data_IF_198112885087
#
_entry.id   IF_198112885087
#
_cell.length_a   1.000
_cell.length_b   1.000
_cell.length_c   1.000
_cell.angle_alpha   90.00
_cell.angle_beta   90.00
_cell.angle_gamma   90.00
#
_symmetry.space_group_name_H-M   'P 1'
#
loop_
_entity.id
_entity.type
_entity.pdbx_description
1 polymer ?
#
# COMPACT_ATOMS: atom_id res chain seq x y z
N UNK A 1 -19.33 -13.10 3.34
CA UNK A 1 -19.67 -13.50 1.86
C UNK A 1 -18.24 -14.57 1.12
N UNK A 2 -18.52 -14.96 -0.11
CA UNK A 2 -18.09 -15.99 -0.95
C UNK A 2 -16.97 -15.18 -1.72
N UNK A 3 -15.55 -14.89 -1.98
CA UNK A 3 -15.12 -14.64 -2.82
C UNK A 3 -13.83 -15.36 -3.42
N UNK A 4 -13.87 -14.87 -4.76
CA UNK A 4 -13.10 -15.57 -5.82
C UNK A 4 -12.01 -14.48 -5.75
N UNK A 5 -10.51 -14.88 -5.77
CA UNK A 5 -9.93 -13.57 -5.71
C UNK A 5 -8.93 -14.09 -6.67
N UNK A 6 -8.98 -13.65 -7.77
CA UNK A 6 -7.67 -13.52 -9.16
C UNK A 6 -6.43 -12.83 -9.01
N UNK A 7 -5.06 -12.93 -8.57
CA UNK A 7 -4.35 -12.30 -8.58
C UNK A 7 -3.13 -12.82 -9.61
N UNK A 8 -2.16 -11.57 -9.92
CA UNK A 8 -0.80 -11.79 -10.94
C UNK A 8 0.09 -12.16 -10.20
N UNK A 9 -0.02 -11.86 -8.45
CA UNK A 9 1.01 -12.25 -7.80
C UNK A 9 0.97 -12.58 -6.49
N UNK A 10 1.44 -13.45 -6.08
CA UNK A 10 1.12 -13.93 -4.71
C UNK A 10 2.37 -14.60 -3.84
N UNK A 11 2.29 -14.50 -2.45
CA UNK A 11 3.27 -15.36 -1.76
C UNK A 11 4.00 -16.86 -2.40
N UNK A 12 5.53 -17.12 -2.63
CA UNK A 12 6.27 -16.64 -1.47
C UNK A 12 6.96 -15.29 -1.87
N UNK A 13 6.39 -14.91 -3.26
CA UNK A 13 6.80 -13.32 -3.45
C UNK A 13 6.67 -12.18 -2.78
N UNK A 14 7.17 -11.19 -2.04
CA UNK A 14 6.97 -10.65 -0.75
C UNK A 14 7.00 -9.12 -1.51
N UNK A 15 5.92 -7.99 -2.32
CA UNK A 15 6.37 -7.00 -2.60
C UNK A 15 4.48 -6.12 -2.08
N UNK A 16 4.67 -4.59 -2.64
CA UNK A 16 3.98 -4.16 -1.61
C UNK A 16 2.30 -4.87 -2.12
N UNK A 17 2.20 -4.88 -3.04
CA UNK A 17 0.76 -5.72 -4.21
C UNK A 17 0.21 -7.30 -2.92
N UNK A 18 1.32 -7.70 -3.03
CA UNK A 18 1.32 -9.43 -1.68
C UNK A 18 1.14 -8.87 -0.34
N UNK A 19 1.79 -7.72 -0.20
CA UNK A 19 1.83 -7.67 1.88
C UNK A 19 0.07 -7.32 1.70
N UNK A 20 -0.23 -6.23 0.71
CA UNK A 20 -1.73 -5.73 0.91
C UNK A 20 -2.42 -6.75 0.96
N UNK A 21 -2.20 -7.61 0.04
CA UNK A 21 -3.47 -9.04 -0.31
C UNK A 21 -2.91 -9.73 1.39
N UNK A 22 -2.25 -9.88 1.85
CA UNK A 22 -2.27 -10.66 2.71
C UNK A 22 -2.75 -10.90 4.26
N UNK A 23 -2.26 -8.90 4.80
CA UNK A 23 -3.23 -8.25 5.18
C UNK A 23 -4.76 -8.51 5.39
N UNK A 24 -4.75 -7.98 3.91
CA UNK A 24 -6.54 -7.56 3.44
C UNK A 24 -7.22 -8.93 4.07
N UNK A 25 -6.51 -10.70 3.17
CA UNK A 25 -7.34 -11.72 3.43
C UNK A 25 -7.05 -12.47 5.02
N UNK A 26 -6.29 -11.55 6.07
CA UNK A 26 -6.09 -11.97 7.47
C UNK A 26 -7.67 -11.19 8.12
N UNK A 27 -7.87 -10.10 7.20
CA UNK A 27 -8.77 -9.24 7.87
C UNK A 27 -10.56 -10.16 7.58
N UNK A 28 -10.27 -10.70 6.63
CA UNK A 28 -11.34 -10.46 5.52
C UNK A 28 -11.83 -12.07 6.54
N UNK A 29 -10.61 -13.16 6.63
CA UNK A 29 -10.71 -13.74 7.65
C UNK A 29 -11.63 -14.15 9.44
N UNK A 30 -10.94 -12.46 9.62
CA UNK A 30 -11.32 -12.34 10.97
C UNK A 30 -12.77 -11.61 11.13
N UNK A 31 -13.02 -11.17 9.94
CA UNK A 31 -14.64 -10.66 9.55
C UNK A 31 -15.67 -11.60 8.89
N UNK A 32 -15.11 -13.13 9.16
CA UNK A 32 -15.86 -14.42 8.61
C UNK A 32 -16.51 -13.94 7.30
N UNK A 33 -15.48 -13.71 6.19
CA UNK A 33 -15.43 -14.00 4.86
C UNK A 33 -15.00 -15.65 4.54
N UNK A 34 -15.62 -15.92 3.91
CA UNK A 34 -14.95 -17.32 2.81
C UNK A 34 -14.12 -16.65 1.13
N UNK A 35 -12.77 -16.89 1.01
CA UNK A 35 -12.03 -16.69 0.10
C UNK A 35 -11.51 -18.11 -0.86
N UNK A 36 -11.60 -17.84 -2.00
CA UNK A 36 -10.79 -18.60 -2.67
C UNK A 36 -9.99 -17.97 -3.98
N UNK A 37 -8.56 -18.25 -3.59
CA UNK A 37 -7.39 -17.61 -4.09
C UNK A 37 -6.64 -18.40 -5.28
N UNK A 38 -6.85 -17.71 -6.58
CA UNK A 38 -6.00 -18.06 -7.83
C UNK A 38 -5.09 -17.41 -7.73
N UNK A 39 -3.79 -18.28 -7.92
CA UNK A 39 -2.30 -17.30 -7.64
C UNK A 39 -1.42 -18.59 -8.79
N UNK A 40 -0.33 -17.61 -9.45
CA UNK A 40 0.52 -18.02 -10.49
C UNK A 40 1.60 -18.77 -9.32
N UNK A 41 2.15 -19.26 -9.77
CA UNK A 41 3.75 -20.48 -9.55
C UNK A 41 3.60 -21.11 -8.76
N UNK A 42 4.26 -20.76 -7.14
CA UNK A 42 4.43 -21.85 -6.46
C UNK A 42 3.35 -21.41 -4.68
N UNK A 43 2.19 -20.81 -4.93
CA UNK A 43 1.97 -20.68 -3.67
C UNK A 43 1.84 -21.66 -2.36
N UNK A 44 1.99 -20.97 -1.00
CA UNK A 44 1.19 -21.88 -0.44
C UNK A 44 -0.09 -22.56 -0.72
N UNK A 45 -0.57 -23.82 -0.34
CA UNK A 45 -1.70 -24.35 -0.54
C UNK A 45 -3.00 -23.90 0.25
N UNK A 46 -2.91 -23.10 1.43
CA UNK A 46 -3.59 -22.57 2.00
C UNK A 46 -3.12 -21.07 2.79
N UNK A 47 -3.42 -20.23 2.67
CA UNK A 47 -3.14 -18.96 3.73
C UNK A 47 -4.51 -18.23 4.32
N UNK A 48 -4.12 -17.66 5.49
CA UNK A 48 -5.18 -17.49 6.61
C UNK A 48 -6.86 -18.18 6.67
N UNK A 49 -6.28 -19.54 6.47
CA UNK A 49 -7.72 -20.87 6.32
C UNK A 49 -8.33 -20.82 5.07
N UNK A 50 -8.10 -19.82 3.99
CA UNK A 50 -8.84 -19.94 2.30
C UNK A 50 -7.53 -20.88 1.68
N UNK A 51 -8.04 -21.29 0.93
CA UNK A 51 -7.69 -22.43 -0.38
C UNK A 51 -7.37 -21.25 -1.27
N UNK A 52 -5.71 -21.68 -1.62
CA UNK A 52 -5.17 -21.12 -2.84
C UNK A 52 -4.81 -22.03 -3.88
N UNK A 53 -5.39 -21.90 -4.83
CA UNK A 53 -5.66 -22.65 -6.10
C UNK A 53 -4.15 -22.34 -7.03
N UNK A 54 -3.32 -23.48 -6.88
CA UNK A 54 -2.01 -22.81 -7.59
C UNK A 54 -2.65 -23.09 -9.06
N UNK A 55 -2.55 -21.97 -9.81
CA UNK A 55 -2.48 -22.48 -11.35
C UNK A 55 -0.64 -22.17 -12.09
N UNK A 56 -0.45 -23.01 -12.95
CA UNK A 56 0.33 -23.26 -13.99
C UNK A 56 0.82 -22.06 -14.07
N UNK A 57 2.24 -21.69 -14.32
CA UNK A 57 2.90 -20.28 -14.33
C UNK A 57 3.89 -20.69 -15.56
N UNK A 58 4.39 -19.75 -16.27
CA UNK A 58 5.03 -19.51 -17.33
C UNK A 58 5.87 -18.42 -16.89
N UNK A 59 7.44 -18.00 -16.59
CA UNK A 59 8.28 -17.31 -16.73
C UNK A 59 8.16 -16.00 -17.72
N UNK A 60 8.01 -14.81 -17.76
CA UNK A 60 7.78 -13.85 -18.74
C UNK A 60 9.26 -13.28 -19.44
N UNK A 61 9.77 -14.52 -19.91
CA UNK A 61 11.68 -13.92 -20.47
C UNK A 61 11.41 -13.61 -22.05
N UNK A 62 12.09 -13.01 -22.69
CA UNK A 62 13.69 -12.49 -21.46
C UNK A 62 13.22 -10.88 -20.60
N UNK A 63 11.58 -10.57 -21.08
CA UNK A 63 11.84 -9.06 -20.31
C UNK A 63 11.77 -8.49 -19.17
N UNK A 64 10.97 -9.41 -18.25
CA UNK A 64 10.70 -9.68 -17.31
C UNK A 64 10.74 -11.07 -16.46
N UNK A 65 11.83 -11.90 -16.17
CA UNK A 65 11.94 -12.92 -15.64
C UNK A 65 11.36 -13.30 -14.25
N UNK A 66 11.08 -12.00 -13.68
CA UNK A 66 10.75 -12.66 -12.08
C UNK A 66 8.88 -12.11 -12.21
N UNK A 67 8.97 -12.28 -13.16
CA UNK A 67 6.75 -11.86 -13.67
C UNK A 67 6.92 -13.30 -13.88
N UNK A 68 5.86 -13.85 -13.27
CA UNK A 68 5.20 -15.33 -13.95
C UNK A 68 3.62 -15.26 -14.51
N UNK A 69 3.30 -15.60 -15.96
CA UNK A 69 2.51 -15.63 -16.43
C UNK A 69 1.21 -16.89 -15.98
N UNK A 70 0.25 -16.43 -15.37
CA UNK A 70 -0.75 -17.63 -15.61
C UNK A 70 -1.35 -18.28 -16.18
N UNK A 71 -1.13 -19.28 -16.30
CA UNK A 71 -2.21 -19.83 -17.83
C UNK A 71 -3.34 -20.96 -16.91
N UNK A 72 -4.90 -20.08 -17.59
CA UNK A 72 -6.24 -20.91 -17.55
C UNK A 72 -5.82 -22.27 -17.24
N UNK A 73 -6.30 -23.37 -16.38
CA UNK A 73 -6.39 -24.15 -16.76
C UNK A 73 -7.96 -24.77 -16.12
N UNK A 74 -8.51 -26.35 -16.60
CA UNK A 74 -9.75 -26.26 -16.24
C UNK A 74 -10.08 -26.53 -14.92
N UNK A 75 -8.88 -26.69 -13.85
CA UNK A 75 -9.35 -26.45 -12.56
C UNK A 75 -9.74 -25.30 -12.05
N UNK A 76 -9.43 -24.13 -11.99
CA UNK A 76 -9.93 -22.72 -12.02
C UNK A 76 -11.41 -23.26 -12.59
N UNK A 77 -12.26 -23.49 -13.40
CA UNK A 77 -13.76 -23.79 -13.81
C UNK A 77 -14.25 -24.71 -12.36
N UNK A 78 -13.67 -25.70 -12.01
CA UNK A 78 -14.21 -26.99 -11.62
C UNK A 78 -14.63 -26.20 -9.89
N UNK A 79 -12.78 -25.26 -9.34
CA UNK A 79 -13.21 -24.80 -8.25
C UNK A 79 -13.94 -23.83 -8.24
N UNK A 80 -14.48 -22.97 -9.05
CA UNK A 80 -15.32 -21.67 -9.41
C UNK A 80 -16.97 -21.98 -9.69
N UNK A 81 -17.06 -23.45 -9.74
CA UNK A 81 -18.16 -24.04 -9.53
C UNK A 81 -18.44 -25.09 -8.26
N UNK A 82 -17.39 -25.51 -7.90
CA UNK A 82 -17.75 -25.99 -6.42
C UNK A 82 -17.69 -24.87 -4.87
N UNK A 83 -17.07 -23.89 -5.61
CA UNK A 83 -17.17 -22.52 -4.22
C UNK A 83 -18.68 -21.88 -4.33
N UNK A 84 -18.92 -21.68 -5.57
CA UNK A 84 -19.85 -20.44 -6.07
C UNK A 84 -19.92 -19.10 -5.55
N UNK A 85 -19.25 -18.58 -5.52
CA UNK A 85 -18.64 -17.30 -5.76
C UNK A 85 -19.34 -16.16 -5.61
N UNK A 86 -20.08 -15.26 -4.57
CA UNK A 86 -20.77 -14.37 -4.52
C UNK A 86 -19.80 -13.00 -4.95
N UNK A 87 -19.24 -13.30 -5.99
CA UNK A 87 -18.51 -11.85 -6.41
C UNK A 87 -17.06 -12.35 -6.85
N UNK A 88 -16.52 -11.67 -7.85
CA UNK A 88 -15.03 -12.34 -7.83
C UNK A 88 -14.02 -10.94 -8.24
N UNK A 89 -13.10 -10.83 -7.43
CA UNK A 89 -12.21 -9.80 -7.25
C UNK A 89 -10.64 -10.12 -8.30
N UNK A 90 -10.82 -9.12 -9.44
CA UNK A 90 -9.97 -9.63 -10.15
C UNK A 90 -8.59 -8.34 -9.95
N UNK A 91 -7.16 -8.94 -9.82
CA UNK A 91 -6.28 -7.83 -8.74
C UNK A 91 -5.01 -7.75 -9.99
N UNK A 92 -5.28 -6.29 -10.36
CA UNK A 92 -4.70 -6.39 -12.01
C UNK A 92 -4.40 -6.72 -12.73
N UNK A 93 -5.99 -6.58 -14.07
CA UNK A 93 -6.30 -7.91 -14.58
C UNK A 93 -5.27 -7.78 -16.04
N UNK A 94 -4.57 -8.44 -15.88
CA UNK A 94 -3.51 -8.41 -16.94
C UNK A 94 -3.80 -9.41 -17.52
N UNK A 95 -3.65 -10.94 -17.04
CA UNK A 95 -3.34 -12.48 -17.64
C UNK A 95 -4.49 -13.05 -16.65
N UNK A 96 -4.13 -13.37 -15.29
CA UNK A 96 -4.62 -14.88 -14.67
C UNK A 96 -6.18 -13.93 -14.51
N UNK A 97 -5.83 -12.48 -13.85
CA UNK A 97 -7.15 -11.98 -13.19
C UNK A 97 -7.81 -11.39 -14.17
N UNK A 98 -7.28 -10.82 -15.94
CA UNK A 98 -8.05 -10.99 -17.22
C UNK A 98 -8.96 -12.22 -17.25
N UNK A 99 -8.41 -13.07 -16.78
CA UNK A 99 -8.90 -14.45 -17.17
C UNK A 99 -10.04 -14.93 -16.00
N UNK A 100 -9.92 -14.17 -15.05
CA UNK A 100 -10.72 -14.25 -13.75
C UNK A 100 -11.91 -13.31 -14.11
N UNK A 101 -11.36 -11.95 -14.87
CA UNK A 101 -12.50 -10.66 -15.66
C UNK A 101 -13.41 -12.01 -16.45
N UNK A 102 -12.87 -12.04 -17.32
CA UNK A 102 -13.76 -13.10 -18.33
C UNK A 102 -14.22 -14.46 -17.68
N UNK A 103 -13.88 -14.73 -17.05
CA UNK A 103 -14.96 -16.14 -16.14
C UNK A 103 -15.90 -15.84 -15.64
N UNK A 104 -16.14 -14.84 -14.25
CA UNK A 104 -17.18 -13.92 -13.97
C UNK A 104 -17.85 -13.22 -14.99
N UNK A 105 -17.56 -12.79 -16.54
CA UNK A 105 -18.70 -12.58 -17.29
C UNK A 105 -19.42 -13.86 -17.75
N UNK A 106 -18.80 -14.76 -17.92
CA UNK A 106 -19.10 -15.96 -18.68
C UNK A 106 -20.20 -16.24 -17.39
N UNK A 107 -19.76 -16.63 -16.19
CA UNK A 107 -20.91 -16.54 -15.55
C UNK A 107 -22.29 -15.77 -14.54
N UNK A 108 -22.25 -15.04 -15.46
CA UNK A 108 -22.71 -13.89 -14.87
C UNK A 108 -22.79 -13.60 -13.47
N UNK A 109 -21.20 -13.32 -12.87
CA UNK A 109 -20.74 -13.33 -11.69
C UNK A 109 -20.81 -11.59 -11.43
N UNK A 110 -21.13 -10.74 -10.32
CA UNK A 110 -20.69 -9.72 -10.24
C UNK A 110 -18.79 -9.60 -9.75
N UNK A 111 -18.27 -8.35 -10.63
CA UNK A 111 -17.08 -8.51 -10.55
C UNK A 111 -16.46 -6.80 -9.78
N UNK A 112 -15.54 -6.61 -9.30
CA UNK A 112 -14.82 -6.14 -8.94
C UNK A 112 -13.10 -6.01 -9.37
N UNK A 113 -12.23 -4.57 -9.99
CA UNK A 113 -10.90 -4.64 -10.27
C UNK A 113 -10.55 -4.09 -9.18
N UNK A 114 -9.66 -4.19 -9.14
CA UNK A 114 -8.00 -3.06 -8.66
C UNK A 114 -6.75 -3.02 -9.41
N UNK A 115 -6.86 -1.94 -9.28
CA UNK A 115 -5.51 -1.41 -9.62
C UNK A 115 -4.33 -0.96 -8.49
N UNK A 116 -3.22 -1.44 -8.99
CA UNK A 116 -2.43 -1.45 -7.80
C UNK A 116 -0.97 -1.21 -8.27
N UNK A 117 -1.09 -1.30 -10.02
CA UNK A 117 0.50 -1.22 -10.51
C UNK A 117 0.22 -0.43 -12.08
N UNK A 118 0.84 0.22 -12.22
CA UNK A 118 1.04 1.14 -13.11
C UNK A 118 1.05 0.46 -14.47
N UNK A 119 1.06 -0.47 -15.06
CA UNK A 119 1.21 -1.54 -16.15
C UNK A 119 1.67 -0.54 -17.02
N UNK A 120 0.99 -0.02 -17.64
CA UNK A 120 1.78 1.33 -18.99
C UNK A 120 2.78 1.71 -19.01
N UNK A 121 2.84 2.61 -17.35
CA UNK A 121 4.36 3.13 -17.35
C UNK A 121 5.19 1.84 -17.11
N UNK A 122 4.82 0.89 -17.07
CA UNK A 122 6.06 -0.63 -17.11
C UNK A 122 6.30 -0.76 -18.62
N UNK A 123 5.79 -0.56 -19.04
CA UNK A 123 5.91 -1.14 -20.84
C UNK A 123 6.82 0.06 -20.96
N UNK A 124 6.74 1.48 -20.48
CA UNK A 124 7.63 2.28 -21.21
C UNK A 124 9.40 2.14 -20.66
N UNK A 125 9.26 1.77 -18.93
CA UNK A 125 10.47 1.60 -18.89
C UNK A 125 11.18 0.22 -19.04
N UNK A 126 10.44 -0.43 -19.56
CA UNK A 126 10.91 -2.00 -20.36
C UNK A 126 11.26 -1.71 -21.96
N UNK A 127 11.08 -0.22 -22.55
CA UNK A 127 11.50 -0.12 -23.95
C UNK A 127 10.72 -1.07 -24.83
N UNK A 128 9.38 -0.88 -24.18
CA UNK A 128 8.56 -1.52 -25.08
C UNK A 128 7.22 -0.67 -25.35
N UNK A 129 7.88 0.50 -25.90
CA UNK A 129 6.69 1.61 -25.73
C UNK A 129 5.39 1.61 -27.01
N UNK A 130 6.02 0.75 -27.95
CA UNK A 130 5.21 0.71 -28.83
C UNK A 130 3.83 -0.53 -28.42
N UNK A 131 3.91 -0.99 -26.69
CA UNK A 131 2.57 -2.15 -27.07
C UNK A 131 1.94 -1.29 -25.29
N UNK A 132 2.69 0.15 -25.76
CA UNK A 132 1.81 0.76 -24.38
C UNK A 132 0.65 1.20 -24.51
N UNK A 133 0.04 2.03 -26.00
CA UNK A 133 -1.07 1.97 -25.95
C UNK A 133 -1.87 1.03 -25.93
N UNK A 134 -1.69 -0.31 -26.98
CA UNK A 134 -2.43 -1.43 -26.41
C UNK A 134 -2.50 -1.87 -25.10
N UNK A 135 -1.50 -1.92 -24.52
CA UNK A 135 -1.20 -2.23 -23.15
C UNK A 135 -2.48 -1.97 -22.13
N UNK A 136 -2.05 -0.20 -22.81
CA UNK A 136 -3.59 1.16 -21.75
C UNK A 136 -5.10 0.25 -22.02
N UNK A 137 -5.27 0.10 -23.92
CA UNK A 137 -6.50 0.00 -24.30
C UNK A 137 -7.02 -1.42 -23.48
N UNK A 138 -6.28 -2.58 -23.39
CA UNK A 138 -6.43 -3.80 -23.11
C UNK A 138 -7.30 -3.59 -21.31
N UNK A 139 -6.08 -2.88 -20.52
CA UNK A 139 -6.24 -2.59 -19.44
C UNK A 139 -7.85 -2.07 -18.91
N UNK A 140 -7.83 -1.19 -19.67
CA UNK A 140 -8.93 -0.26 -19.38
C UNK A 140 -10.26 -0.67 -20.01
N UNK A 141 -10.66 -1.57 -21.18
CA UNK A 141 -11.69 -2.92 -21.61
C UNK A 141 -11.47 -3.98 -20.48
N UNK A 142 -10.44 -4.09 -19.89
CA UNK A 142 -10.49 -5.47 -18.64
C UNK A 142 -11.15 -4.97 -17.67
N UNK A 143 -10.87 -3.69 -17.31
CA UNK A 143 -11.63 -2.72 -16.00
C UNK A 143 -12.90 -2.40 -16.15
N UNK A 144 -13.42 -2.04 -17.54
CA UNK A 144 -14.65 -1.63 -17.80
C UNK A 144 -15.82 -2.93 -17.47
N UNK A 145 -15.71 -4.23 -17.43
CA UNK A 145 -16.34 -5.04 -17.15
C UNK A 145 -16.68 -5.18 -15.74
N UNK A 146 -15.80 -4.46 -14.89
CA UNK A 146 -16.09 -5.05 -13.63
C UNK A 146 -17.59 -3.31 -13.07
N UNK A 147 -18.07 -4.30 -11.90
CA UNK A 147 -19.03 -2.82 -11.17
C UNK A 147 -18.42 -1.84 -10.54
N UNK A 148 -17.21 -2.14 -10.24
CA UNK A 148 -16.58 -1.86 -9.31
C UNK A 148 -15.32 -1.84 -9.65
N UNK A 149 -14.10 -0.15 -9.64
CA UNK A 149 -13.34 -0.56 -9.84
C UNK A 149 -12.44 0.45 -8.30
N UNK A 150 -11.20 -0.58 -7.91
CA UNK A 150 -10.32 0.58 -6.86
C UNK A 150 -8.97 0.60 -7.37
N UNK A 151 -8.57 1.89 -6.96
CA UNK A 151 -6.98 2.42 -7.19
C UNK A 151 -6.58 2.69 -5.76
N UNK A 152 -5.51 2.40 -5.55
CA UNK A 152 -4.66 2.39 -4.33
C UNK A 152 -4.13 3.87 -4.06
N UNK A 153 -4.27 4.52 -4.74
CA UNK A 153 -3.93 6.38 -4.53
C UNK A 153 -4.78 6.97 -4.75
N UNK A 154 -4.64 8.21 -5.32
CA UNK A 154 -5.63 9.57 -5.54
C UNK A 154 -5.00 10.10 -7.04
N UNK A 155 -3.78 9.38 -7.35
CA UNK A 155 -3.37 9.37 -8.67
C UNK A 155 -3.86 8.78 -9.50
N UNK A 156 -3.68 7.43 -9.28
CA UNK A 156 -4.13 6.22 -10.00
C UNK A 156 -6.02 6.69 -10.22
N UNK A 157 -6.65 6.88 -8.95
CA UNK A 157 -7.57 7.57 -9.45
C UNK A 157 -8.04 8.06 -10.81
N UNK A 158 -7.03 9.46 -10.28
CA UNK A 158 -7.07 10.35 -11.66
C UNK A 158 -6.65 9.47 -13.04
N UNK A 159 -5.32 8.90 -12.97
CA UNK A 159 -5.08 8.49 -14.20
C UNK A 159 -6.15 7.16 -14.76
N UNK A 160 -6.78 6.62 -14.22
CA UNK A 160 -7.95 5.64 -14.45
C UNK A 160 -8.99 6.08 -15.10
N UNK A 161 -8.93 7.62 -14.35
CA UNK A 161 -10.53 8.25 -15.28
C UNK A 161 -10.12 9.04 -16.41
N UNK A 162 -9.14 9.15 -16.41
CA UNK A 162 -8.38 9.94 -17.24
C UNK A 162 -8.40 8.53 -18.77
N UNK A 163 -7.95 7.39 -18.59
CA UNK A 163 -7.97 6.39 -19.55
C UNK A 163 -9.09 5.77 -20.06
N UNK A 164 -10.63 6.34 -18.82
CA UNK A 164 -11.71 5.88 -19.39
C UNK A 164 -12.40 4.55 -18.88
N UNK A 165 -11.08 4.58 -17.65
CA UNK A 165 -12.32 3.43 -16.57
C UNK A 165 -13.25 4.17 -15.94
N UNK A 166 -14.58 3.16 -15.98
CA UNK A 166 -15.81 3.84 -14.98
C UNK A 166 -15.83 3.36 -14.25
N UNK A 167 -16.64 3.95 -12.68
CA UNK A 167 -16.79 3.54 -11.36
C UNK A 167 -15.33 3.51 -10.56
N UNK A 168 -14.51 4.18 -10.72
CA UNK A 168 -12.97 4.16 -10.00
C UNK A 168 -13.43 4.77 -8.72
N UNK A 169 -13.05 3.69 -7.48
CA UNK A 169 -13.33 4.42 -6.28
C UNK A 169 -11.45 4.40 -5.46
N UNK A 170 -11.19 5.26 -4.54
CA UNK A 170 -10.43 4.73 -3.58
C UNK A 170 -10.41 3.89 -2.57
N UNK A 171 -9.56 2.92 -3.24
CA UNK A 171 -9.02 1.93 -1.91
C UNK A 171 -8.27 2.89 -0.79
N UNK A 172 -8.26 2.76 0.33
CA UNK A 172 -7.81 3.71 1.40
C UNK A 172 -6.26 2.64 1.52
N UNK A 173 -5.35 3.25 2.00
CA UNK A 173 -4.41 3.42 2.67
C UNK A 173 -4.66 2.45 3.88
N UNK A 174 -3.91 1.61 3.98
CA UNK A 174 -3.86 0.45 5.29
C UNK A 174 -2.17 0.64 6.31
N UNK A 175 -2.02 1.04 7.35
CA UNK A 175 -0.94 0.46 7.81
C UNK A 175 -1.29 0.11 9.29
N UNK A 176 -0.23 -1.02 9.61
CA UNK A 176 -0.42 -1.75 11.08
C UNK A 176 -0.23 -0.97 11.87
N UNK A 177 -1.39 -0.39 12.28
CA UNK A 177 -1.18 0.41 13.79
C UNK A 177 -1.49 -0.81 15.15
N UNK A 178 -1.26 -2.10 15.21
CA UNK A 178 -0.91 -2.64 15.98
C UNK A 178 -0.05 -3.20 16.19
N UNK A 179 1.34 -3.42 15.46
CA UNK A 179 2.45 -3.16 14.91
C UNK A 179 3.20 -2.38 15.39
N UNK A 180 2.87 -1.28 14.76
CA UNK A 180 3.19 0.49 14.68
C UNK A 180 2.81 0.83 16.35
N UNK A 181 3.07 0.83 17.18
CA UNK A 181 2.64 1.53 18.41
C UNK A 181 3.72 2.06 19.15
N UNK A 182 3.06 3.56 20.33
CA UNK A 182 4.05 4.05 20.47
C UNK A 182 4.61 3.20 22.12
N UNK A 183 3.96 2.74 22.39
CA UNK A 183 4.53 1.82 23.48
C UNK A 183 5.68 0.26 22.77
N UNK A 184 5.92 0.17 21.59
CA UNK A 184 7.65 0.14 21.32
C UNK A 184 8.69 0.89 21.34
N UNK A 185 8.44 2.17 22.48
CA UNK A 185 9.44 2.81 22.65
C UNK A 185 10.65 2.00 23.29
N UNK A 186 11.99 2.16 22.95
CA UNK A 186 12.78 1.20 23.70
C UNK A 186 14.22 2.34 23.87
N UNK A 187 14.42 2.25 25.21
CA UNK A 187 15.60 2.94 25.27
C UNK A 187 17.03 2.57 25.00
N UNK A 188 16.91 1.38 24.39
CA UNK A 188 18.17 -0.11 23.86
C UNK A 188 18.35 0.87 22.54
N UNK A 189 16.93 0.75 21.81
CA UNK A 189 16.88 1.52 20.10
C UNK A 189 17.31 2.71 20.07
N UNK A 190 16.83 3.74 21.38
CA UNK A 190 17.12 5.07 20.89
C UNK A 190 18.94 5.38 20.89
N UNK A 191 19.29 4.71 22.02
CA UNK A 191 20.68 4.44 22.25
C UNK A 191 21.64 4.00 21.32
N UNK A 192 21.14 3.09 19.85
CA UNK A 192 21.71 2.56 19.26
C UNK A 192 21.73 3.45 17.77
N UNK A 193 20.41 4.58 17.82
CA UNK A 193 19.75 5.37 16.55
C UNK A 193 20.50 6.70 17.03
N UNK A 194 20.93 6.86 18.06
CA UNK A 194 21.77 7.95 18.23
C UNK A 194 23.26 8.15 18.87
N UNK A 195 23.43 7.00 18.27
CA UNK A 195 25.31 6.89 18.81
C UNK A 195 25.81 6.28 20.07
N UNK A 196 24.87 6.24 20.88
CA UNK A 196 25.04 5.98 22.29
C UNK A 196 24.89 7.01 23.27
N UNK A 197 23.68 8.13 22.86
CA UNK A 197 23.41 9.58 23.26
C UNK A 197 21.86 9.62 23.84
N UNK A 198 21.00 8.53 23.99
CA UNK A 198 19.81 8.39 24.61
C UNK A 198 19.49 9.52 24.80
N UNK A 199 19.94 10.61 25.05
CA UNK A 199 19.22 11.83 25.80
C UNK A 199 19.21 12.75 24.96
N UNK A 200 19.72 12.70 23.75
CA UNK A 200 19.19 13.82 22.49
C UNK A 200 18.13 13.32 21.78
N UNK A 201 17.90 14.73 21.55
CA UNK A 201 16.57 14.34 20.37
C UNK A 201 16.69 14.08 19.13
N UNK A 202 15.78 12.93 18.80
CA UNK A 202 16.15 11.94 17.66
C UNK A 202 14.98 12.47 16.53
N UNK A 203 15.97 12.77 15.16
CA UNK A 203 15.04 12.61 13.99
C UNK A 203 15.52 11.14 13.15
N UNK A 204 14.13 10.55 12.57
CA UNK A 204 14.45 9.73 11.78
C UNK A 204 13.59 9.95 10.43
N UNK A 205 14.57 9.05 9.49
CA UNK A 205 14.00 8.64 8.50
C UNK A 205 14.40 7.74 8.11
N UNK A 206 13.02 6.66 7.44
CA UNK A 206 13.13 5.14 7.32
C UNK A 206 12.49 5.13 5.67
N UNK A 207 13.41 4.26 5.20
CA UNK A 207 12.65 4.02 3.60
C UNK A 207 14.01 4.07 2.64
N UNK A 208 13.76 3.46 1.64
CA UNK A 208 15.12 2.93 0.48
C UNK A 208 15.93 4.77 0.57
N UNK A 209 17.11 3.91 0.49
CA UNK A 209 18.13 4.73 0.30
C UNK A 209 18.69 5.96 -0.85
N UNK A 210 18.01 6.32 -1.84
CA UNK A 210 18.24 6.51 -3.44
C UNK A 210 18.33 7.85 -3.92
N UNK A 211 18.55 8.41 -4.67
CA UNK A 211 18.55 9.78 -5.13
C UNK A 211 17.05 10.58 -5.38
N UNK A 212 15.90 10.24 -5.63
CA UNK A 212 14.40 10.58 -5.81
C UNK A 212 13.82 10.61 -4.73
N UNK A 213 14.60 10.39 -3.16
CA UNK A 213 13.71 10.52 -1.83
C UNK A 213 14.60 12.00 -1.59
N UNK A 214 15.42 12.57 -2.08
CA UNK A 214 16.29 13.64 -1.69
C UNK A 214 16.48 13.86 -0.32
N UNK A 215 17.65 13.05 0.06
CA UNK A 215 17.97 12.56 1.27
C UNK A 215 19.34 13.98 1.67
N UNK A 216 19.82 14.29 0.68
CA UNK A 216 20.77 15.29 0.38
C UNK A 216 20.28 16.32 1.19
N UNK A 217 19.38 16.66 0.61
CA UNK A 217 18.56 17.98 1.67
C UNK A 217 18.70 17.83 3.50
N UNK A 218 18.71 17.25 4.02
CA UNK A 218 19.24 16.74 5.62
C UNK A 218 20.71 16.52 5.43
N UNK A 219 21.72 17.02 5.11
CA UNK A 219 23.03 17.63 5.15
C UNK A 219 23.09 19.04 5.84
N UNK A 220 22.56 19.83 4.89
CA UNK A 220 22.32 21.25 5.43
C UNK A 220 21.73 21.24 6.78
N UNK A 221 20.38 20.93 7.01
CA UNK A 221 20.05 20.79 7.83
C UNK A 221 20.43 20.57 8.96
N UNK A 222 21.29 19.36 9.25
CA UNK A 222 22.24 18.63 10.21
C UNK A 222 23.23 19.64 10.79
N UNK A 223 23.88 19.99 9.96
CA UNK A 223 24.67 21.79 10.01
C UNK A 223 24.15 22.87 10.76
N UNK A 224 23.05 23.06 10.45
CA UNK A 224 22.51 24.52 11.35
C UNK A 224 21.97 23.95 12.99
N UNK A 225 21.25 22.43 13.26
CA UNK A 225 20.52 22.20 14.01
C UNK A 225 21.18 22.33 15.57
N UNK A 226 20.74 22.21 16.29
CA UNK A 226 21.74 22.38 17.65
C UNK A 226 22.28 21.01 17.69
N UNK A 227 23.35 21.10 18.92
CA UNK A 227 24.53 19.69 19.10
C UNK A 227 23.68 18.70 19.73
N UNK A 228 22.46 18.78 20.36
CA UNK A 228 21.74 17.74 20.79
C UNK A 228 21.07 17.21 19.96
N UNK A 229 20.87 17.86 19.19
CA UNK A 229 20.00 16.69 17.55
C UNK A 229 20.54 15.63 16.81
N UNK A 230 20.60 14.33 16.34
CA UNK A 230 21.05 13.53 16.09
C UNK A 230 19.59 12.90 14.73
N UNK A 231 20.48 12.16 14.00
CA UNK A 231 19.62 11.88 12.61
C UNK A 231 19.84 10.49 12.95
N UNK A 232 19.24 9.43 12.58
CA UNK A 232 19.18 8.09 11.65
C UNK A 232 18.32 8.09 10.44
N UNK A 233 19.63 7.27 9.91
CA UNK A 233 18.90 7.08 8.58
C UNK A 233 18.70 5.41 8.15
N UNK A 234 17.27 5.00 8.30
CA UNK A 234 16.67 3.56 8.62
C UNK A 234 16.51 2.89 7.11
N UNK A 235 17.09 1.92 6.33
CA UNK A 235 16.87 1.49 5.60
C UNK A 235 18.76 1.23 4.51
N UNK A 236 18.30 0.79 3.47
CA UNK A 236 19.49 0.33 2.12
C UNK A 236 19.07 1.04 0.89
N UNK A 237 20.29 1.18 -0.03
CA UNK A 237 19.65 1.57 -1.27
C UNK A 237 21.32 2.15 -1.81
N UNK A 238 20.92 2.07 -3.44
CA UNK A 238 21.77 2.07 -4.33
C UNK A 238 22.76 3.88 -3.91
N UNK A 239 22.56 4.90 -3.04
CA UNK A 239 22.71 6.17 -2.59
C UNK A 239 23.29 5.56 -1.51
N UNK A 240 23.62 4.79 -0.35
CA UNK A 240 23.88 4.81 0.46
C UNK A 240 25.54 4.99 0.89
N UNK A 241 26.17 4.77 -0.21
CA UNK A 241 27.61 4.54 0.19
C UNK A 241 28.43 7.03 0.09
N UNK A 242 27.60 7.06 -0.75
CA UNK A 242 27.27 8.65 -1.19
C UNK A 242 27.07 9.09 -0.09
N UNK A 243 25.88 9.10 0.64
CA UNK A 243 25.48 9.90 1.73
C UNK A 243 26.18 9.43 2.75
N UNK A 244 26.81 8.15 3.17
CA UNK A 244 27.78 8.39 4.18
C UNK A 244 29.04 8.68 4.15
N UNK A 245 29.64 9.36 2.92
CA UNK A 245 30.79 10.09 2.39
C UNK A 245 30.14 11.39 2.73
N UNK A 246 28.72 11.49 2.61
CA UNK A 246 28.14 13.56 2.71
C UNK A 246 27.72 13.30 4.00
N UNK A 247 27.78 12.52 4.95
CA UNK A 247 27.18 12.96 6.24
C UNK A 247 28.41 12.95 6.99
N UNK A 248 29.46 12.62 6.65
CA UNK A 248 30.66 11.98 7.06
C UNK A 248 31.19 13.32 8.59
N UNK A 249 31.21 13.24 9.34
CA UNK A 249 31.49 14.27 10.97
C UNK A 249 30.52 14.90 11.39
N UNK A 250 29.38 14.41 10.86
CA UNK A 250 27.61 14.94 11.35
C UNK A 250 27.57 13.92 11.97
N UNK A 251 26.07 14.58 13.13
CA UNK A 251 25.39 13.34 14.26
C UNK A 251 24.79 12.30 13.38
N UNK A 252 24.90 11.66 12.42
CA UNK A 252 24.40 10.70 11.31
C UNK A 252 24.78 9.53 11.82
N UNK A 253 23.10 8.50 12.05
CA UNK A 253 23.60 7.34 12.32
C UNK A 253 22.95 6.48 10.93
N UNK A 254 23.94 5.55 10.31
CA UNK A 254 23.23 4.81 9.00
C UNK A 254 22.96 3.17 9.59
N UNK A 255 21.70 2.52 10.04
CA UNK A 255 21.43 1.52 10.66
C UNK A 255 21.76 0.59 9.62
N UNK A 256 21.04 0.34 8.34
CA UNK A 256 20.67 -0.75 7.28
C UNK A 256 19.59 -0.80 7.18
N UNK A 257 18.78 -2.01 6.95
CA UNK A 257 17.93 -2.54 6.72
C UNK A 257 16.94 -2.90 8.23
N UNK A 258 16.11 -2.71 8.59
CA UNK A 258 15.14 -3.04 9.67
C UNK A 258 13.62 -3.29 8.91
N UNK A 259 13.38 -4.80 9.95
CA UNK A 259 11.56 -4.92 9.49
C UNK A 259 11.48 -4.81 10.94
N UNK A 260 9.70 -5.21 10.84
CA UNK A 260 9.47 -5.95 11.90
C UNK A 260 9.28 -5.43 13.28
N UNK A 261 9.36 -5.87 14.55
CA UNK A 261 9.13 -4.97 15.93
C UNK A 261 10.88 -4.57 15.87
N UNK A 262 11.55 -5.14 15.38
CA UNK A 262 13.07 -4.01 14.83
C UNK A 262 12.34 -2.51 14.63
N UNK A 263 11.78 -2.11 13.67
CA UNK A 263 11.81 -1.01 12.68
C UNK A 263 10.53 -0.54 13.84
N UNK A 264 9.30 -0.99 14.15
CA UNK A 264 8.40 -0.45 15.09
C UNK A 264 9.21 0.08 16.61
N UNK A 265 9.88 -0.42 17.03
CA UNK A 265 10.99 -0.03 17.63
C UNK A 265 11.76 1.07 17.26
N UNK A 266 12.62 1.07 16.26
CA UNK A 266 12.96 2.45 15.78
C UNK A 266 12.26 3.83 15.25
N UNK A 267 10.58 3.40 14.65
CA UNK A 267 9.90 4.49 14.88
C UNK A 267 9.53 5.04 15.80
N UNK A 268 9.50 3.77 17.16
CA UNK A 268 8.36 4.35 18.39
C UNK A 268 9.22 5.25 19.25
N UNK A 269 11.03 5.48 19.00
CA UNK A 269 11.93 5.87 19.95
C UNK A 269 12.46 6.91 19.59
N UNK A 270 11.73 7.73 17.90
CA UNK A 270 12.06 8.99 17.76
C UNK A 270 11.38 10.35 18.46
N UNK A 271 11.83 11.67 18.69
CA UNK A 271 11.03 12.26 18.49
C UNK A 271 10.25 13.15 17.16
N UNK A 272 11.19 12.68 16.24
CA UNK A 272 10.57 13.67 14.40
C UNK A 272 10.65 12.70 13.86
N UNK A 273 10.02 12.29 12.41
CA UNK A 273 10.27 11.48 11.34
C UNK A 273 10.46 12.99 10.29
N UNK A 274 11.55 13.04 9.70
CA UNK A 274 11.80 13.85 8.78
C UNK A 274 11.54 12.98 7.78
N UNK A 275 10.68 13.65 6.61
CA UNK A 275 10.49 13.11 5.06
C UNK A 275 10.65 14.08 4.06
N UNK A 276 11.86 14.21 3.56
CA UNK A 276 12.03 15.19 2.51
C UNK A 276 11.72 15.12 1.22
N UNK A 277 11.38 13.62 0.72
CA UNK A 277 11.06 12.91 -0.59
C UNK A 277 10.32 13.60 -1.28
N UNK A 278 10.40 14.41 -2.50
CA UNK A 278 9.33 14.54 -3.64
C UNK A 278 8.48 13.64 -4.38
N UNK A 279 9.03 12.34 -4.08
CA UNK A 279 8.48 11.32 -5.31
C UNK A 279 7.59 10.47 -4.63
N UNK A 280 7.11 10.78 -3.50
CA UNK A 280 6.76 9.60 -2.45
C UNK A 280 5.26 9.29 -3.61
N UNK A 281 4.39 7.98 -3.19
CA UNK A 281 3.55 7.76 -4.09
C UNK A 281 2.35 7.54 -2.85
N UNK A 282 2.18 6.80 -2.26
CA UNK A 282 1.45 6.48 -0.83
C UNK A 282 1.56 7.55 0.45
N UNK A 283 2.93 7.06 1.20
CA UNK A 283 3.82 7.80 2.22
C UNK A 283 3.42 6.69 3.53
N UNK A 284 3.18 5.58 3.38
CA UNK A 284 3.16 4.34 4.22
C UNK A 284 3.89 4.38 5.13
N UNK A 285 5.03 4.87 5.01
CA UNK A 285 6.32 5.11 6.21
C UNK A 285 6.05 6.35 7.25
N UNK A 286 5.06 7.40 6.75
CA UNK A 286 4.70 8.53 7.35
C UNK A 286 3.63 7.98 8.44
N UNK A 287 2.43 7.12 7.60
CA UNK A 287 1.35 6.18 8.92
C UNK A 287 2.15 5.75 9.47
N UNK A 288 3.28 5.09 9.31
CA UNK A 288 3.70 4.30 10.26
C UNK A 288 4.39 4.57 11.29
N UNK A 289 5.22 5.99 11.04
CA UNK A 289 5.51 6.77 12.26
C UNK A 289 4.40 7.50 12.94
N UNK A 290 3.70 8.02 12.39
CA UNK A 290 2.14 8.54 13.21
C UNK A 290 1.61 7.28 13.80
N UNK A 291 1.54 5.94 13.59
CA UNK A 291 0.96 5.02 14.04
C UNK A 291 2.08 4.80 15.43
N UNK A 292 3.41 4.78 15.53
CA UNK A 292 3.99 4.44 16.33
C UNK A 292 4.44 6.06 17.42
N UNK A 293 2.98 7.04 16.78
CA UNK A 293 2.77 8.06 18.14
C UNK A 293 3.88 8.92 17.58
N UNK A 294 5.22 9.12 16.29
CA UNK A 294 5.83 10.19 16.08
C UNK A 294 5.21 11.04 15.25
N UNK A 295 5.37 11.93 15.44
CA UNK A 295 5.05 13.59 14.17
C UNK A 295 5.64 13.29 12.99
N UNK A 296 5.44 14.13 12.31
CA UNK A 296 6.34 13.72 11.05
C UNK A 296 6.21 15.18 10.50
N UNK A 297 7.63 15.63 10.16
CA UNK A 297 8.09 16.90 9.27
C UNK A 297 8.20 16.63 7.99
N UNK A 298 7.41 16.94 6.53
CA UNK A 298 7.13 16.31 5.27
C UNK A 298 6.77 17.16 4.33
N UNK A 299 7.61 16.57 2.88
CA UNK A 299 7.48 17.69 2.09
C UNK A 299 6.59 17.56 1.46
N UNK A 300 5.62 19.26 1.22
CA UNK A 300 4.56 19.12 0.32
C UNK A 300 4.36 18.75 -1.05
N UNK A 301 4.96 17.97 -1.03
CA UNK A 301 4.46 17.29 -2.78
C UNK A 301 4.50 15.70 -2.36
N UNK A 302 4.17 15.29 -3.76
CA UNK A 302 3.62 13.59 -3.96
C UNK A 302 2.83 13.40 -3.14
N UNK A 303 2.75 12.19 -2.74
CA UNK A 303 1.59 11.30 -1.59
C UNK A 303 1.76 12.06 -0.54
N UNK A 304 2.94 12.98 0.11
CA UNK A 304 2.79 13.13 1.52
C UNK A 304 1.71 14.16 1.93
N UNK A 305 1.16 15.18 0.96
CA UNK A 305 0.12 15.69 1.89
C UNK A 305 -1.16 15.07 1.81
N UNK A 306 -1.46 14.11 1.22
CA UNK A 306 -2.56 12.54 1.13
C UNK A 306 -2.35 11.72 3.01
N UNK A 307 -1.08 11.61 3.24
CA UNK A 307 -0.83 10.90 4.23
C UNK A 307 -0.88 11.72 5.69
N UNK A 308 -0.19 12.85 5.51
CA UNK A 308 -0.22 13.51 6.74
C UNK A 308 -0.88 14.87 6.40
N UNK A 309 -2.11 15.20 7.02
CA UNK A 309 -2.68 16.23 7.51
C UNK A 309 -1.58 17.67 7.97
N UNK A 310 -1.46 18.86 7.39
CA UNK A 310 -1.33 19.35 8.09
C UNK A 310 -1.38 20.40 9.04
N UNK A 311 -0.53 20.45 10.50
CA UNK A 311 -1.25 20.94 11.76
C UNK A 311 -1.94 19.57 12.48
N UNK A 312 -1.99 18.21 12.09
CA UNK A 312 -2.88 17.26 12.88
C UNK A 312 -1.55 16.50 13.18
N UNK A 313 -1.04 15.74 12.28
CA UNK A 313 -0.08 14.37 11.97
C UNK A 313 1.36 15.01 11.74
N UNK A 314 1.23 16.04 11.43
CA UNK A 314 3.12 16.72 11.66
C UNK A 314 2.58 18.09 10.74
N UNK A 315 3.37 18.40 10.04
CA UNK A 315 4.08 19.93 9.70
C UNK A 315 4.39 19.56 7.88
N UNK A 316 4.25 20.52 7.03
CA UNK A 316 4.84 20.39 5.66
C UNK A 316 5.66 21.58 5.40
N UNK A 317 6.65 21.64 4.98
CA UNK A 317 7.84 22.02 4.46
C UNK A 317 7.72 22.21 2.84
N UNK A 318 8.17 23.36 2.48
CA UNK A 318 8.41 24.09 1.14
C UNK A 318 9.04 22.34 0.65
N UNK A 319 8.89 21.75 -0.53
CA UNK A 319 9.72 20.89 -1.47
C UNK A 319 11.38 21.66 -1.53
N UNK A 320 12.49 21.06 -1.84
CA UNK A 320 13.65 21.80 -1.53
C UNK A 320 14.71 23.04 -0.65
N UNK A 321 13.21 23.14 0.37
CA UNK A 321 13.63 24.36 0.95
C UNK A 321 14.20 23.79 2.95
N UNK A 322 15.82 23.58 2.59
CA UNK A 322 16.33 23.70 3.80
C UNK A 322 15.69 24.52 5.01
N UNK A 323 15.53 25.75 4.73
CA UNK A 323 15.22 27.33 5.57
C UNK A 323 13.89 26.64 6.02
N UNK A 324 13.23 26.39 5.63
CA UNK A 324 11.26 25.90 5.93
C UNK A 324 11.79 24.30 6.35
N UNK A 325 12.40 23.92 6.08
CA UNK A 325 12.70 22.38 6.38
C UNK A 325 13.05 22.39 8.09
N UNK A 326 13.95 23.39 8.38
CA UNK A 326 14.66 23.79 9.50
C UNK A 326 13.71 24.18 10.52
N UNK A 327 12.79 25.20 10.43
CA UNK A 327 12.13 26.09 10.89
C UNK A 327 10.75 25.31 11.28
N UNK A 328 10.34 23.91 10.49
CA UNK A 328 9.57 23.14 11.35
C UNK A 328 10.23 22.12 11.54
N UNK A 329 11.34 21.48 11.93
CA UNK A 329 11.57 20.64 12.37
C UNK A 329 12.41 21.32 13.87
N UNK A 330 12.52 22.56 13.79
CA UNK A 330 12.57 23.05 15.35
C UNK A 330 11.38 23.45 16.09
N UNK A 331 10.44 24.17 15.25
CA UNK A 331 9.54 24.35 16.04
C UNK A 331 8.67 23.13 16.52
N UNK A 332 8.57 22.16 16.05
CA UNK A 332 8.21 20.84 16.71
C UNK A 332 9.09 20.60 17.84
N UNK A 333 10.21 20.29 17.87
CA UNK A 333 11.02 19.81 18.65
C UNK A 333 11.54 20.66 20.04
N UNK A 334 11.28 22.03 19.74
CA UNK A 334 11.53 23.65 21.21
C UNK A 334 10.02 23.26 21.32
N UNK A 335 8.82 22.71 21.00
CA UNK A 335 7.76 22.68 21.68
C UNK A 335 7.39 21.68 21.55
N UNK A 336 6.95 21.09 22.99
CA UNK A 336 6.77 19.54 23.76
C UNK A 336 4.98 20.01 23.46
N UNK A 337 4.46 21.03 23.93
CA UNK A 337 3.07 20.76 23.48
C UNK A 337 2.47 20.43 22.40
N UNK A 338 2.79 21.46 21.18
CA UNK A 338 2.79 21.18 19.84
C UNK A 338 2.97 19.72 19.61
N UNK A 339 4.48 19.03 19.58
CA UNK A 339 4.83 17.36 19.22
C UNK A 339 4.13 16.55 20.33
N UNK A 340 3.27 16.54 21.30
CA UNK A 340 2.80 16.58 22.15
C UNK A 340 1.35 16.10 21.07
N UNK A 341 0.68 17.43 20.76
CA UNK A 341 -0.59 17.40 20.26
C UNK A 341 -0.18 16.96 18.61
N UNK A 342 0.22 16.89 18.11
CA UNK A 342 0.83 16.44 16.82
C UNK A 342 1.28 15.39 16.41
N UNK A 343 1.37 14.36 17.88
CA UNK A 343 1.62 12.80 18.42
C UNK A 343 0.01 12.24 18.28
N UNK A 344 -0.58 12.89 19.24
CA UNK A 344 -1.67 12.65 19.08
C UNK A 344 -2.68 12.25 18.05
N UNK A 345 -2.42 13.45 17.44
CA UNK A 345 -3.54 13.75 16.39
C UNK A 345 -3.25 12.99 14.78
N UNK A 346 -1.92 12.75 15.21
CA UNK A 346 -1.17 11.63 14.27
C UNK A 346 -1.30 9.92 14.29
N UNK A 347 -1.40 9.86 15.31
CA UNK A 347 -2.01 8.48 16.30
C UNK A 347 -3.23 8.25 15.61
N UNK A 348 -4.33 8.79 16.13
CA UNK A 348 -5.80 8.94 15.16
C UNK A 348 -5.93 8.83 14.18
N UNK A 349 -5.08 9.78 13.64
CA UNK A 349 -5.15 9.67 12.04
C UNK A 349 -4.93 8.11 11.56
N UNK A 350 -3.78 7.78 12.18
CA UNK A 350 -3.03 6.44 11.28
C UNK A 350 -4.29 5.45 12.24
N UNK A 351 -4.95 5.37 13.03
CA UNK A 351 -6.64 4.47 13.35
C UNK A 351 -7.16 4.52 12.37
N UNK A 352 -7.55 5.60 11.51
CA UNK A 352 -8.87 5.54 10.38
C UNK A 352 -8.17 4.63 9.29
N UNK A 353 -6.91 4.78 9.27
CA UNK A 353 -5.99 3.77 7.94
C UNK A 353 -5.54 2.62 8.77
N UNK A 354 -6.07 1.50 9.96
CA UNK A 354 -5.86 0.34 10.33
C UNK A 354 -6.10 -0.54 9.05
N UNK A 355 -5.74 -1.46 8.57
CA UNK A 355 -6.25 -2.76 8.29
C UNK A 355 -7.47 -3.55 7.84
N UNK A 356 -8.23 -3.08 9.02
CA UNK A 356 -9.60 -3.97 9.33
C UNK A 356 -10.69 -2.67 8.49
N UNK A 357 -10.05 -1.36 8.57
CA UNK A 357 -11.22 -0.41 8.42
C UNK A 357 -10.62 -0.48 7.16
N UNK A 358 -9.91 -0.47 5.99
CA UNK A 358 -9.50 -0.46 5.03
C UNK A 358 -10.18 -1.78 4.43
N UNK A 359 -10.29 -2.78 4.97
CA UNK A 359 -10.78 -4.06 4.32
C UNK A 359 -12.22 -3.91 4.68
N UNK A 360 -13.03 -3.28 5.54
CA UNK A 360 -13.91 -2.85 5.68
C UNK A 360 -15.02 -2.23 4.28
N UNK A 361 -13.72 -1.10 3.89
CA UNK A 361 -13.93 0.10 2.83
C UNK A 361 -14.18 -0.92 1.35
N UNK A 362 -13.06 -2.68 1.68
CA UNK A 362 -13.25 -3.04 0.84
C UNK A 362 -14.49 -4.25 0.62
N UNK A 363 -15.32 -4.82 1.68
CA UNK A 363 -16.29 -5.29 1.64
C UNK A 363 -17.69 -4.94 1.09
N UNK A 364 -17.70 -3.14 1.81
CA UNK A 364 -18.18 -2.58 0.93
C UNK A 364 -18.55 -2.11 -0.43
N UNK A 365 -17.13 -1.97 -0.90
CA UNK A 365 -17.23 -2.12 -2.17
C UNK A 365 -17.43 -3.46 -3.06
N UNK A 366 -17.31 -4.51 -2.63
CA UNK A 366 -18.22 -6.23 -2.76
C UNK A 366 -19.30 -5.97 -3.04
N UNK A 367 -20.38 -5.61 -2.01
CA UNK A 367 -21.68 -5.63 -1.77
C UNK A 367 -22.36 -4.38 -2.94
N UNK A 368 -21.26 -3.02 -2.95
CA UNK A 368 -21.88 -2.42 -4.16
C UNK A 368 -22.11 -2.76 -5.23
N UNK A 369 -20.90 -3.43 -5.67
CA UNK A 369 -20.33 -4.36 -7.19
C UNK A 369 -21.58 -5.25 -7.57
N UNK A 370 -21.80 -6.19 -5.85
CA UNK A 370 -23.46 -6.93 -6.13
C UNK A 370 -24.06 -6.43 -6.59
N UNK A 371 -24.80 -5.20 -5.61
CA UNK A 371 -25.92 -4.42 -5.88
C UNK A 371 -26.34 -3.49 -7.50
N UNK A 372 -24.93 -2.90 -7.66
CA UNK A 372 -24.83 -2.53 -9.10
C UNK A 372 -24.99 -3.65 -10.11
N UNK A 373 -24.26 -5.01 -9.88
CA UNK A 373 -24.40 -5.96 -11.17
C UNK A 373 -26.44 -6.48 -11.14
N UNK A 374 -26.94 -6.72 -9.33
CA UNK A 374 -27.84 -6.98 -9.86
C UNK A 374 -29.13 -5.92 -9.96
N UNK A 375 -29.05 -4.86 -10.04
CA UNK A 375 -29.81 -3.69 -10.90
C UNK A 375 -29.60 -3.67 -12.65
N UNK A 376 -28.46 -4.14 -12.93
CA UNK A 376 -27.99 -4.06 -14.31
C UNK A 376 -28.72 -5.46 -14.73
N UNK A 377 -28.65 -6.50 -14.63
CA UNK A 377 -29.08 -7.83 -14.67
C UNK A 377 -30.31 -8.33 -13.91
N UNK A 378 -31.36 -8.66 -14.34
CA UNK A 378 -31.85 -9.41 -13.49
C UNK A 378 -31.49 -10.97 -13.06
N UNK A 379 -30.56 -11.51 -12.04
CA UNK A 379 -30.60 -12.81 -12.10
C UNK A 379 -31.13 -13.84 -11.51
N UNK A 380 -31.34 -15.15 -12.61
CA UNK A 380 -32.23 -16.14 -12.14
C UNK A 380 -32.38 -16.16 -10.45
N UNK A 381 -34.00 -16.19 -10.14
CA UNK A 381 -34.37 -16.42 -8.38
C UNK A 381 -33.56 -17.06 -7.58
N UNK A 382 -32.74 -17.90 -7.83
CA UNK A 382 -31.92 -19.46 -6.79
C UNK A 382 -30.53 -18.38 -7.08
N UNK A 383 -30.18 -16.96 -7.46
CA UNK A 383 -29.10 -16.78 -7.23
C UNK A 383 -29.50 -15.62 -6.32
N UNK A 384 -30.31 -14.86 -6.30
CA UNK A 384 -30.80 -13.86 -5.66
C UNK A 384 -30.82 -14.63 -3.77
N UNK A 385 -31.70 -16.14 -3.64
CA UNK A 385 -31.13 -16.48 -2.89
C UNK A 385 -30.06 -16.96 -1.94
N UNK A 386 -28.98 -17.05 -3.08
CA UNK A 386 -27.80 -17.39 -2.71
C UNK A 386 -27.04 -16.13 -1.91
N UNK A 387 -27.21 -15.00 -2.56
CA UNK A 387 -26.93 -13.73 -2.27
C UNK A 387 -27.78 -13.46 -0.52
N UNK A 388 -29.01 -14.04 -0.12
CA UNK A 388 -28.96 -14.19 0.93
C UNK A 388 -30.78 -12.80 1.22
N UNK A 389 -30.34 -12.20 0.01
CA UNK A 389 -31.20 -11.09 -0.51
C UNK A 389 -32.77 -11.73 -0.45
N UNK A 390 -33.96 -10.87 -0.23
CA UNK A 390 -35.25 -11.63 -0.39
C UNK A 390 -35.88 -11.64 -1.96
N UNK A 391 -36.41 -12.06 -2.27
CA UNK A 391 -36.69 -12.00 -3.96
C UNK A 391 -37.61 -10.94 -4.19
N UNK A 392 -37.64 -9.99 -5.10
CA UNK A 392 -38.13 -8.73 -5.67
C UNK A 392 -39.80 -9.39 -5.84
N UNK A 393 -40.53 -8.92 -5.55
CA UNK A 393 -42.00 -9.12 -5.94
C UNK A 393 -42.40 -9.30 -7.25
N UNK A 394 -43.02 -10.36 -7.71
CA UNK A 394 -42.80 -11.01 -9.22
C UNK A 394 -44.02 -9.65 -9.79
N UNK A 395 -43.38 -9.21 -10.68
CA UNK A 395 -43.90 -7.98 -11.51
C UNK A 395 -44.97 -8.54 -12.38
#
# INVERSE_FOLDING_TARGET
MRIALFTEVFLPKVDGVVTRLVRTLEQLQELGHEVVIFAPGDPPATFAGFEVVRVRAVPFRPWYPELSVGMPTPEIARVMERFHPHVVHAVNPVWLAAYGTLSARRRDLPLLGSFHTDVPSYTQRLGLEWITDTTSRWITWMHNFAQVNLCTSQQMVQRAKSAGIRNVQLWPKAVDTVGYHPGNDSREMRARLTDGHPNDRLLVYVGRLSKEKDLDLLRPLMDRLPSDVRLALVGSGPHREELEAEFAGTRTVFTGYMSGEELAAAYASADLFVFPSTTETLGLVALESMASGVPVVGARAGGIPFAVRDGVGGLLHEPGSVDDLEAKVLRVLDDPQLRATLSQGGRAEAETHGWRAATESLVTAYEEAIERYLSDHRPPGWRMALLGKPMPPAA
#
